data_IF_137577082853
#
_entry.id   IF_137577082853
#
_cell.length_a   1.000
_cell.length_b   1.000
_cell.length_c   1.000
_cell.angle_alpha   90.00
_cell.angle_beta   90.00
_cell.angle_gamma   90.00
#
_symmetry.space_group_name_H-M   'P 1'
#
loop_
_entity.id
_entity.type
_entity.pdbx_description
1 polymer ?
#
# COMPACT_ATOMS: atom_id res chain seq x y z
N UNK A 1 21.78 9.93 20.49
CA UNK A 1 21.44 8.44 20.76
C UNK A 1 22.26 7.17 20.46
N UNK A 2 23.44 6.83 20.68
CA UNK A 2 24.30 5.58 20.02
C UNK A 2 23.88 4.60 19.89
N UNK A 3 22.52 4.30 19.00
CA UNK A 3 22.74 2.73 18.59
C UNK A 3 23.18 1.72 18.21
N UNK A 4 24.56 2.01 18.23
CA UNK A 4 25.48 1.07 18.14
C UNK A 4 25.80 0.18 18.76
N UNK A 5 25.19 -0.02 20.18
CA UNK A 5 25.82 -0.81 21.39
C UNK A 5 24.39 -2.34 21.27
N UNK A 6 23.66 -1.86 20.55
CA UNK A 6 22.60 -3.34 19.89
C UNK A 6 22.65 -4.40 18.74
N UNK A 7 23.95 -3.29 18.02
CA UNK A 7 24.18 -4.33 16.81
C UNK A 7 23.68 -3.21 15.33
N UNK A 8 22.43 -2.76 15.89
CA UNK A 8 21.87 -1.59 14.67
C UNK A 8 23.06 -0.70 14.72
N UNK A 9 23.36 -0.68 13.05
CA UNK A 9 23.72 -0.07 11.86
C UNK A 9 22.77 1.15 11.59
N UNK A 10 23.63 2.77 11.65
CA UNK A 10 23.34 3.60 10.92
C UNK A 10 22.06 3.01 9.99
N UNK A 11 22.51 2.74 9.02
CA UNK A 11 21.65 2.25 7.38
C UNK A 11 20.34 1.19 8.10
N UNK A 12 20.40 0.21 9.18
CA UNK A 12 19.23 -0.15 9.47
C UNK A 12 18.40 0.40 10.04
N UNK A 13 18.97 1.18 10.74
CA UNK A 13 18.04 2.54 11.24
C UNK A 13 16.79 3.05 10.04
N UNK A 14 17.88 3.95 9.15
CA UNK A 14 17.27 4.74 7.97
C UNK A 14 16.32 3.51 7.18
N UNK A 15 16.54 2.41 7.25
CA UNK A 15 16.03 1.79 6.19
C UNK A 15 13.91 0.87 7.00
N UNK A 16 14.64 1.15 8.62
CA UNK A 16 13.35 0.82 9.17
C UNK A 16 12.62 1.90 9.27
N UNK A 17 13.27 3.12 8.79
CA UNK A 17 12.13 4.43 9.29
C UNK A 17 11.59 4.91 7.74
N UNK A 18 12.73 4.28 6.53
CA UNK A 18 12.08 4.35 4.99
C UNK A 18 10.89 3.29 4.60
N UNK A 19 11.30 2.06 5.33
CA UNK A 19 10.28 0.80 5.15
C UNK A 19 8.91 1.26 5.70
N UNK A 20 8.86 1.88 6.86
CA UNK A 20 7.44 1.93 7.77
C UNK A 20 6.65 3.48 7.02
N UNK A 21 7.62 4.11 6.30
CA UNK A 21 7.19 5.28 5.52
C UNK A 21 6.32 4.73 4.54
N UNK A 22 7.19 3.99 3.47
CA UNK A 22 7.04 3.49 2.26
C UNK A 22 5.83 2.52 1.97
N UNK A 23 5.34 1.46 3.93
CA UNK A 23 4.30 0.59 4.44
C UNK A 23 2.91 1.54 4.62
N UNK A 24 2.89 3.24 4.99
CA UNK A 24 2.16 3.84 5.43
C UNK A 24 1.74 4.01 3.72
N UNK A 25 2.28 5.04 2.94
CA UNK A 25 2.17 5.27 1.81
C UNK A 25 1.46 3.98 0.28
N UNK A 26 1.80 2.92 0.64
CA UNK A 26 1.40 1.72 0.23
C UNK A 26 -0.14 1.27 0.34
N UNK A 27 -0.48 1.63 1.86
CA UNK A 27 -1.62 1.06 2.60
C UNK A 27 -2.66 2.32 2.05
N UNK A 28 -2.02 3.50 2.00
CA UNK A 28 -3.25 4.58 1.34
C UNK A 28 -3.70 4.83 0.08
N UNK A 29 -2.58 4.23 -0.53
CA UNK A 29 -2.84 3.37 -1.81
C UNK A 29 -4.07 2.84 -1.78
N UNK A 30 -3.90 1.64 -0.79
CA UNK A 30 -4.72 0.61 -1.28
C UNK A 30 -6.20 1.17 -0.88
N UNK A 31 -5.99 2.55 0.22
CA UNK A 31 -7.59 2.81 0.84
C UNK A 31 -8.07 3.79 -0.70
N UNK A 32 -6.73 4.69 -1.17
CA UNK A 32 -7.26 5.16 -2.22
C UNK A 32 -8.47 4.47 -3.29
N UNK A 33 -7.85 3.14 -3.71
CA UNK A 33 -7.96 2.22 -4.60
C UNK A 33 -9.59 1.52 -4.29
N UNK A 34 -9.94 1.46 -2.98
CA UNK A 34 -10.71 0.68 -2.06
C UNK A 34 -12.35 2.19 -2.68
N UNK A 35 -12.00 3.23 -2.26
CA UNK A 35 -12.89 4.76 -2.16
C UNK A 35 -13.68 5.50 -3.37
N UNK A 36 -11.96 5.26 -4.46
CA UNK A 36 -12.56 5.89 -5.49
C UNK A 36 -12.79 5.26 -6.95
N UNK A 37 -13.09 3.66 -6.90
CA UNK A 37 -13.23 2.84 -7.90
C UNK A 37 -13.00 3.17 -9.41
N UNK A 38 -11.58 2.84 -9.11
CA UNK A 38 -10.83 3.48 -10.69
C UNK A 38 -10.94 2.79 -11.89
N UNK A 39 -12.16 2.36 -11.99
CA UNK A 39 -12.87 1.52 -13.33
C UNK A 39 -13.87 2.51 -13.93
N UNK A 40 -13.96 3.39 -13.29
CA UNK A 40 -15.13 4.48 -14.07
C UNK A 40 -15.27 5.55 -12.29
N UNK A 41 -15.66 7.16 -13.58
CA UNK A 41 -16.12 8.03 -12.98
C UNK A 41 -16.99 7.92 -12.35
N UNK A 42 -17.25 9.11 -11.35
CA UNK A 42 -19.01 8.87 -10.35
C UNK A 42 -19.55 9.64 -11.51
N UNK A 43 -20.91 9.01 -11.43
CA UNK A 43 -21.91 9.13 -12.48
C UNK A 43 -23.49 9.21 -12.02
N UNK A 44 -23.28 9.39 -10.59
CA UNK A 44 -24.66 9.04 -10.34
C UNK A 44 -25.60 10.49 -10.48
N UNK A 45 -25.66 11.11 -12.20
CA UNK A 45 -26.22 11.72 -12.45
C UNK A 45 -26.37 11.21 -14.02
N UNK A 46 -28.03 11.63 -14.39
CA UNK A 46 -28.21 10.83 -16.05
C UNK A 46 -27.23 12.04 -17.29
N UNK A 47 -27.33 11.76 -18.07
CA UNK A 47 -27.07 12.57 -18.82
C UNK A 47 -26.94 14.09 -18.92
N UNK A 48 -26.87 14.82 -18.04
CA UNK A 48 -26.48 16.23 -18.15
C UNK A 48 -25.12 16.45 -18.88
N UNK A 49 -25.37 17.22 -20.09
CA UNK A 49 -24.13 17.87 -20.36
C UNK A 49 -22.99 18.81 -19.80
N UNK A 50 -24.00 19.19 -18.59
CA UNK A 50 -22.93 19.90 -17.38
C UNK A 50 -23.18 19.37 -16.18
N UNK A 51 -22.65 18.78 -15.31
CA UNK A 51 -22.53 17.75 -14.56
C UNK A 51 -22.80 19.00 -13.31
N UNK A 52 -23.76 19.13 -11.95
CA UNK A 52 -23.78 19.37 -11.04
C UNK A 52 -22.28 20.00 -10.35
N UNK A 53 -22.33 20.93 -9.78
CA UNK A 53 -21.12 21.83 -8.59
C UNK A 53 -20.93 20.36 -7.68
N UNK A 54 -21.32 19.54 -7.26
CA UNK A 54 -21.23 18.83 -6.43
C UNK A 54 -20.49 17.52 -7.24
N UNK A 55 -21.22 17.10 -8.17
CA UNK A 55 -20.48 16.34 -9.51
C UNK A 55 -19.19 16.58 -9.97
N UNK A 56 -19.09 17.61 -9.98
CA UNK A 56 -17.77 17.85 -10.50
C UNK A 56 -16.55 18.19 -9.42
N UNK A 57 -17.03 18.53 -8.38
CA UNK A 57 -16.11 18.85 -7.44
C UNK A 57 -15.77 17.26 -6.77
N UNK A 58 -16.42 15.87 -6.77
CA UNK A 58 -16.77 14.47 -6.87
C UNK A 58 -15.48 14.10 -8.19
N UNK A 59 -15.73 14.45 -9.24
CA UNK A 59 -15.19 14.17 -10.50
C UNK A 59 -13.62 14.76 -10.05
N UNK A 60 -13.36 15.53 -9.98
CA UNK A 60 -11.94 16.51 -9.36
C UNK A 60 -11.42 16.05 -8.61
N UNK A 61 -11.87 15.83 -7.62
CA UNK A 61 -11.32 14.59 -6.32
C UNK A 61 -11.15 13.34 -6.33
N UNK A 62 -11.61 12.74 -7.53
CA UNK A 62 -11.41 11.24 -8.14
C UNK A 62 -10.08 11.70 -9.61
N UNK A 63 -10.17 12.45 -10.01
CA UNK A 63 -8.97 12.37 -10.91
C UNK A 63 -7.80 13.11 -9.63
N UNK A 64 -8.10 13.75 -9.39
CA UNK A 64 -7.09 13.90 -8.14
C UNK A 64 -6.04 12.71 -7.48
N UNK A 65 -7.16 12.07 -6.51
CA UNK A 65 -6.79 10.43 -6.50
C UNK A 65 -5.87 10.05 -6.76
N UNK A 66 -6.73 9.80 -8.57
CA UNK A 66 -6.42 8.99 -9.19
C UNK A 66 -4.41 9.58 -9.86
N UNK A 67 -4.34 10.60 -10.14
CA UNK A 67 -3.10 11.15 -10.42
C UNK A 67 -1.90 10.88 -8.95
N UNK A 68 -2.47 10.96 -7.73
CA UNK A 68 -1.67 10.39 -6.46
C UNK A 68 -1.39 9.41 -6.50
N UNK A 69 -2.46 8.34 -7.05
CA UNK A 69 -2.26 6.67 -6.62
C UNK A 69 -1.07 6.45 -8.26
N UNK A 70 -1.09 6.88 -9.32
CA UNK A 70 -0.50 7.04 -10.57
C UNK A 70 1.02 7.53 -9.80
N UNK A 71 1.62 8.69 -9.33
CA UNK A 71 2.66 9.33 -8.65
C UNK A 71 3.53 8.21 -7.55
N UNK A 72 2.55 7.61 -7.07
CA UNK A 72 2.86 6.56 -5.73
C UNK A 72 3.58 5.43 -6.67
N UNK A 73 2.57 4.92 -7.81
CA UNK A 73 3.06 3.72 -8.76
C UNK A 73 4.54 4.02 -9.45
N UNK A 74 4.51 5.11 -10.24
CA UNK A 74 5.92 5.76 -10.67
C UNK A 74 6.72 6.16 -9.79
N UNK A 75 6.67 6.46 -8.48
CA UNK A 75 7.91 6.77 -7.59
C UNK A 75 8.36 5.04 -7.30
N UNK A 76 7.60 4.40 -6.71
CA UNK A 76 7.49 2.66 -6.73
C UNK A 76 8.38 2.45 -7.67
N UNK A 77 7.69 2.77 -9.06
CA UNK A 77 8.52 1.76 -10.46
C UNK A 77 9.88 2.63 -10.06
N UNK A 78 10.34 3.75 -9.96
CA UNK A 78 11.30 4.34 -9.90
C UNK A 78 12.27 3.74 -9.02
N UNK A 79 12.22 4.10 -8.21
CA UNK A 79 12.84 3.15 -7.15
C UNK A 79 13.56 1.62 -7.30
N UNK A 80 12.66 0.40 -8.00
CA UNK A 80 13.57 -0.20 -9.13
C UNK A 80 14.59 -0.22 -9.66
N UNK A 81 14.67 1.06 -10.74
CA UNK A 81 16.01 0.71 -11.08
C UNK A 81 17.20 2.43 -10.58
N UNK A 82 16.70 2.38 -9.19
CA UNK A 82 17.86 3.09 -8.34
C UNK A 82 18.71 2.20 -8.09
N UNK A 83 20.60 2.86 -8.93
CA UNK A 83 21.41 1.63 -8.63
C UNK A 83 21.70 1.06 -10.19
N UNK A 84 20.73 0.95 -10.82
CA UNK A 84 21.15 0.36 -12.26
C UNK A 84 22.61 1.31 -12.94
N UNK A 85 22.71 2.41 -12.27
CA UNK A 85 23.70 3.06 -13.03
C UNK A 85 25.29 2.90 -12.11
N UNK A 86 24.71 2.77 -10.70
CA UNK A 86 26.27 2.10 -9.69
C UNK A 86 25.57 1.32 -8.45
N UNK A 87 26.50 -0.04 -8.15
CA UNK A 87 26.35 -0.81 -7.79
C UNK A 87 26.00 -0.44 -6.16
N UNK A 88 26.07 0.58 -5.42
CA UNK A 88 25.50 0.26 -3.67
C UNK A 88 24.09 0.71 -3.32
N UNK A 89 23.60 1.85 -4.09
CA UNK A 89 22.26 2.24 -3.73
C UNK A 89 21.27 1.63 -3.46
N UNK A 90 21.41 0.40 -4.80
CA UNK A 90 20.49 -0.16 -5.34
C UNK A 90 19.39 -1.00 -4.49
N UNK A 91 20.32 -2.13 -3.34
CA UNK A 91 19.77 -2.75 -2.12
C UNK A 91 18.78 -2.18 -1.19
N UNK A 92 18.98 -0.76 -1.17
CA UNK A 92 17.98 -0.08 -0.33
C UNK A 92 16.75 0.23 -0.80
N UNK A 93 17.23 0.73 -1.90
CA UNK A 93 15.91 1.54 -2.80
C UNK A 93 14.69 0.11 -3.35
N UNK A 94 15.25 -0.84 -3.23
CA UNK A 94 14.80 -2.55 -3.81
C UNK A 94 13.69 -2.80 -2.82
N UNK A 95 14.34 -2.83 -1.50
CA UNK A 95 13.44 -2.56 -0.14
C UNK A 95 12.77 -2.05 0.41
N UNK A 96 13.04 -0.27 -0.02
CA UNK A 96 12.33 0.61 0.70
C UNK A 96 11.08 0.30 -0.62
N UNK A 97 11.19 -0.13 -1.76
CA UNK A 97 10.04 -0.12 -3.15
C UNK A 97 9.22 -1.29 -2.51
N UNK A 98 9.68 -2.34 -2.19
CA UNK A 98 8.79 -3.18 -1.66
C UNK A 98 8.11 -2.95 -0.34
N UNK A 99 8.36 -2.19 0.15
CA UNK A 99 7.62 -2.21 1.61
C UNK A 99 6.25 -1.12 1.51
N UNK A 100 6.27 -0.63 -0.29
CA UNK A 100 5.28 0.07 -0.23
C UNK A 100 3.84 -1.09 -1.14
N UNK A 101 5.00 -1.87 -1.60
CA UNK A 101 4.01 -3.18 -1.99
C UNK A 101 3.43 -4.39 -0.34
N UNK A 102 4.12 -4.15 0.22
CA UNK A 102 3.82 -4.55 1.64
C UNK A 102 2.32 -3.93 1.86
N UNK A 103 2.67 -2.84 2.60
CA UNK A 103 1.58 -1.93 2.73
C UNK A 103 0.33 -1.97 1.67
N UNK A 104 0.75 -1.64 0.55
CA UNK A 104 -0.78 -2.03 -0.68
C UNK A 104 -1.80 -3.77 -0.03
N UNK A 105 -0.40 -4.58 0.25
CA UNK A 105 -1.00 -5.73 0.30
C UNK A 105 -1.72 -5.57 1.86
N UNK A 106 -1.20 -5.53 2.41
CA UNK A 106 -1.79 -5.48 4.20
C UNK A 106 -3.13 -5.73 4.30
N UNK A 107 -3.71 -5.21 3.97
CA UNK A 107 -5.31 -5.46 4.18
C UNK A 107 -6.16 -6.85 3.90
N UNK A 108 -5.48 -7.50 2.42
CA UNK A 108 -5.57 -8.53 2.15
C UNK A 108 -4.49 -10.15 2.90
N UNK A 109 -3.51 -9.41 3.11
CA UNK A 109 -2.85 -10.50 4.00
C UNK A 109 -3.64 -10.77 5.35
N UNK A 110 -4.37 -9.69 6.01
CA UNK A 110 -4.88 -9.52 7.55
C UNK A 110 -5.94 -10.97 7.08
N UNK A 111 -7.34 -10.09 5.99
CA UNK A 111 -8.06 -11.36 5.74
C UNK A 111 -7.55 -12.50 5.45
N UNK A 112 -6.76 -12.92 4.84
CA UNK A 112 -6.47 -14.39 4.54
C UNK A 112 -6.08 -15.06 5.81
N UNK A 113 -5.28 -14.30 6.77
CA UNK A 113 -4.95 -14.86 8.05
C UNK A 113 -6.11 -15.36 8.81
N UNK A 114 -6.76 -14.10 8.83
CA UNK A 114 -8.12 -14.50 9.77
C UNK A 114 -9.04 -15.68 9.61
N UNK A 115 -9.20 -15.73 8.22
CA UNK A 115 -9.34 -17.33 7.40
C UNK A 115 -8.88 -18.16 7.87
N UNK A 116 -7.76 -18.25 7.67
CA UNK A 116 -6.76 -19.77 8.25
C UNK A 116 -6.68 -19.95 9.78
N UNK A 117 -6.93 -19.15 10.35
CA UNK A 117 -7.38 -19.19 11.86
C UNK A 117 -8.34 -19.61 12.05
N UNK A 118 -9.53 -18.95 11.60
CA UNK A 118 -10.95 -19.39 11.87
C UNK A 118 -10.89 -21.31 11.00
N UNK A 119 -10.74 -21.17 9.89
CA UNK A 119 -10.54 -22.34 9.93
C UNK A 119 -9.68 -23.54 10.71
N UNK A 120 -9.07 -23.43 11.14
CA UNK A 120 -8.26 -24.24 11.94
C UNK A 120 -9.49 -24.94 13.45
N UNK A 121 -9.78 -23.15 13.93
CA UNK A 121 -10.91 -23.29 14.82
C UNK A 121 -12.19 -24.24 14.74
N UNK A 122 -12.89 -24.12 13.74
CA UNK A 122 -13.67 -24.62 13.22
C UNK A 122 -13.22 -26.73 12.58
N UNK A 123 -12.14 -26.70 12.30
CA UNK A 123 -11.58 -27.66 12.23
C UNK A 123 -11.08 -28.03 13.13
N UNK A 124 -11.16 -27.86 14.65
CA UNK A 124 -11.26 -28.73 15.85
C UNK A 124 -12.27 -29.27 16.81
N UNK A 125 -12.87 -29.87 16.42
CA UNK A 125 -14.30 -30.41 17.01
C UNK A 125 -12.95 -31.36 18.26
N UNK A 126 -13.80 -30.91 19.56
CA UNK A 126 -13.17 -31.25 20.95
C UNK A 126 -12.72 -33.25 20.19
N UNK A 127 -12.45 -33.77 20.89
CA UNK A 127 -12.18 -34.95 21.48
C UNK A 127 -13.94 -35.17 22.09
N UNK A 128 -14.14 -35.87 20.62
CA UNK A 128 -15.21 -36.68 21.11
C UNK A 128 -14.97 -37.86 21.42
N UNK A 129 -14.69 -38.99 22.11
CA UNK A 129 -14.41 -40.09 22.31
C UNK A 129 -13.04 -40.60 23.22
N UNK A 130 -13.57 -40.05 24.32
CA UNK A 130 -13.02 -41.67 25.03
C UNK A 130 -13.91 -41.09 26.52
#
# INVERSE_FOLDING_TARGET
>A
MNFNIVGFTGYDIALLVACTFGAIVGSFAQAIVATIHPDGPPNKEGVMHFASPALQEARGAWIAMRLVLGGILGFVFGLYFVGTLHETPATFAKVWALSFIVGYAAPKIWAAQERTLLRSVAGSPHERET
#
